data_IF_676737912281
#
_entry.id   IF_676737912281
#
_cell.length_a   1.000
_cell.length_b   1.000
_cell.length_c   1.000
_cell.angle_alpha   90.00
_cell.angle_beta   90.00
_cell.angle_gamma   90.00
#
_symmetry.space_group_name_H-M   'P 1'
#
loop_
_entity.id
_entity.type
_entity.pdbx_description
1 polymer ?
#
# COMPACT_ATOMS: atom_id res chain seq x y z
N UNK A 1 2.01 3.32 4.55
CA UNK A 1 2.33 2.48 5.64
C UNK A 1 2.99 1.33 5.49
N UNK A 2 3.75 0.43 6.23
CA UNK A 2 4.62 -0.53 5.88
C UNK A 2 4.12 -1.85 5.48
N UNK A 3 4.54 -3.24 4.40
CA UNK A 3 4.35 -4.27 4.72
C UNK A 3 5.40 -4.43 5.82
N UNK A 4 5.47 -4.69 7.43
CA UNK A 4 6.52 -5.24 8.01
C UNK A 4 6.29 -7.10 7.79
N UNK A 5 7.45 -7.45 7.54
CA UNK A 5 7.42 -9.00 7.17
C UNK A 5 7.04 -9.50 8.29
N UNK A 6 6.85 -10.73 8.59
CA UNK A 6 6.24 -11.83 9.77
C UNK A 6 7.59 -11.74 10.51
N UNK A 7 7.68 -10.45 11.48
CA UNK A 7 8.78 -10.29 12.48
C UNK A 7 7.95 -10.81 13.71
N UNK A 8 8.06 -11.93 15.04
CA UNK A 8 8.05 -12.01 15.73
C UNK A 8 6.71 -12.12 16.35
N UNK A 9 5.70 -12.26 16.61
CA UNK A 9 4.45 -12.00 17.48
C UNK A 9 4.76 -10.65 18.44
N UNK A 10 5.79 -10.80 18.98
CA UNK A 10 6.28 -9.55 20.09
C UNK A 10 6.27 -8.47 19.35
N UNK A 11 7.25 -8.57 18.54
CA UNK A 11 7.45 -7.13 17.64
C UNK A 11 6.36 -5.61 16.91
N UNK A 12 5.50 -7.00 16.50
CA UNK A 12 3.89 -6.26 16.25
C UNK A 12 3.43 -5.59 17.00
N UNK A 13 3.42 -5.79 18.32
CA UNK A 13 2.12 -5.58 19.01
C UNK A 13 2.91 -4.73 20.00
N UNK A 14 4.45 -4.42 20.06
CA UNK A 14 5.29 -3.06 20.59
C UNK A 14 5.21 -1.48 19.23
N UNK A 15 5.07 -2.56 18.43
CA UNK A 15 4.73 -1.21 16.86
C UNK A 15 3.05 -0.78 16.97
N UNK A 16 2.30 -1.43 17.17
CA UNK A 16 0.90 -0.78 17.33
C UNK A 16 0.81 0.12 18.86
N UNK A 17 1.29 -0.43 20.27
CA UNK A 17 1.15 0.32 21.51
C UNK A 17 2.64 1.61 20.77
N UNK A 18 3.35 1.78 20.43
CA UNK A 18 4.14 3.01 20.10
C UNK A 18 3.29 3.52 18.61
N UNK A 19 3.03 2.95 17.68
CA UNK A 19 1.66 4.33 16.78
C UNK A 19 0.39 5.20 17.75
N UNK A 20 -0.31 4.10 18.78
CA UNK A 20 -1.11 4.99 19.16
C UNK A 20 -0.58 6.08 19.96
N UNK A 21 0.83 5.72 20.64
CA UNK A 21 1.16 7.07 21.55
C UNK A 21 1.78 8.25 20.65
N UNK A 22 2.39 7.91 19.24
CA UNK A 22 2.49 8.83 18.59
C UNK A 22 1.76 9.35 17.81
N UNK A 23 0.67 9.38 17.50
CA UNK A 23 -0.34 8.95 16.61
C UNK A 23 -0.37 8.35 14.85
N UNK A 24 0.71 7.37 14.96
CA UNK A 24 1.10 6.73 13.84
C UNK A 24 -0.14 5.82 13.37
N UNK A 25 -0.68 5.97 12.19
CA UNK A 25 -1.69 5.18 11.53
C UNK A 25 -1.34 3.83 11.02
N UNK A 26 -2.03 2.70 11.06
CA UNK A 26 -1.28 1.37 10.86
C UNK A 26 -2.53 0.92 10.21
N UNK A 27 -2.38 0.14 8.75
CA UNK A 27 -2.96 -1.27 8.33
C UNK A 27 -2.69 -2.54 9.08
N UNK A 28 -3.33 -2.81 9.30
CA UNK A 28 -3.61 -4.46 9.83
C UNK A 28 -3.42 -4.99 8.41
N UNK A 29 -2.29 -6.07 8.17
CA UNK A 29 -1.66 -7.17 6.82
C UNK A 29 -1.43 -8.82 7.27
N UNK A 30 -1.40 -9.58 6.60
CA UNK A 30 -1.17 -10.44 6.65
C UNK A 30 -0.26 -11.40 5.46
N UNK A 31 0.48 -12.23 5.83
CA UNK A 31 0.46 -12.58 4.54
C UNK A 31 0.14 -13.49 3.93
N UNK A 32 0.03 -13.63 2.59
CA UNK A 32 -0.61 -14.18 1.41
C UNK A 32 -0.40 -15.78 1.45
N UNK A 33 -1.83 -16.21 1.08
CA UNK A 33 -1.04 -17.58 0.50
C UNK A 33 -0.24 -17.86 -1.32
N UNK A 34 0.54 -18.89 -1.27
CA UNK A 34 0.88 -18.85 -2.43
C UNK A 34 -0.36 -19.76 -3.53
N UNK A 35 -0.92 -20.01 -3.08
CA UNK A 35 -2.18 -20.51 -3.71
C UNK A 35 -3.20 -20.70 -3.65
N UNK A 36 -4.58 -20.42 -4.52
CA UNK A 36 -5.69 -20.53 -4.17
C UNK A 36 -6.15 -22.28 -3.73
N UNK A 37 -6.84 -22.42 -2.37
CA UNK A 37 -7.27 -23.58 -2.67
C UNK A 37 -7.76 -24.07 -1.10
N UNK A 38 -8.79 -24.65 -1.01
CA UNK A 38 -9.74 -25.10 0.50
C UNK A 38 -8.87 -24.78 1.50
N UNK A 39 -7.96 -25.32 1.91
CA UNK A 39 -6.89 -25.00 2.56
C UNK A 39 -6.41 -23.94 2.91
N UNK A 40 -5.95 -23.32 2.18
CA UNK A 40 -5.49 -21.33 1.97
C UNK A 40 -6.70 -20.87 2.36
N UNK A 41 -7.87 -20.82 2.28
CA UNK A 41 -8.82 -20.34 2.92
C UNK A 41 -9.60 -20.90 4.33
N UNK A 42 -9.35 -21.62 4.27
CA UNK A 42 -9.69 -22.05 6.29
C UNK A 42 -8.26 -21.32 6.66
N UNK A 43 -7.42 -21.40 6.10
CA UNK A 43 -6.08 -20.91 7.13
C UNK A 43 -6.05 -19.54 7.30
N UNK A 44 -6.32 -19.01 6.16
CA UNK A 44 -6.61 -17.23 6.07
C UNK A 44 -7.25 -16.93 7.27
N UNK A 45 -8.31 -17.12 6.98
CA UNK A 45 -9.81 -17.07 7.67
C UNK A 45 -9.55 -17.07 9.18
N UNK A 46 -8.99 -18.40 9.63
CA UNK A 46 -8.44 -18.53 11.23
C UNK A 46 -7.72 -17.67 11.73
N UNK A 47 -6.37 -17.01 10.70
CA UNK A 47 -5.24 -16.50 10.76
C UNK A 47 -5.97 -14.87 11.17
N UNK A 48 -6.90 -14.64 10.52
CA UNK A 48 -7.94 -13.26 10.39
C UNK A 48 -8.13 -13.43 11.87
N UNK A 49 -8.81 -14.38 12.21
CA UNK A 49 -9.46 -14.62 13.73
C UNK A 49 -8.61 -14.05 14.56
N UNK A 50 -7.61 -14.81 14.44
CA UNK A 50 -6.23 -14.51 15.61
C UNK A 50 -5.88 -13.07 15.72
N UNK A 51 -5.49 -12.69 14.52
CA UNK A 51 -4.72 -11.18 14.27
C UNK A 51 -5.66 -10.58 14.93
N UNK A 52 -6.90 -10.51 14.28
CA UNK A 52 -8.00 -9.34 14.73
C UNK A 52 -8.11 -10.05 16.36
N UNK A 53 -8.42 -10.74 16.88
CA UNK A 53 -8.50 -11.16 18.62
C UNK A 53 -7.02 -10.68 19.13
N UNK A 54 -5.83 -10.44 18.41
CA UNK A 54 -5.23 -10.19 19.65
C UNK A 54 -4.88 -8.41 19.20
N UNK A 55 -4.80 -7.95 17.74
CA UNK A 55 -4.72 -6.64 17.88
C UNK A 55 -5.92 -5.58 17.87
N UNK A 56 -7.36 -5.71 18.27
CA UNK A 56 -8.60 -5.11 18.06
C UNK A 56 -8.37 -3.71 19.32
N UNK A 57 -7.83 -3.94 20.12
CA UNK A 57 -7.14 -3.30 21.45
C UNK A 57 -6.12 -1.40 21.16
N UNK A 58 -5.57 -2.13 19.78
CA UNK A 58 -4.73 -0.69 19.08
C UNK A 58 -5.16 -0.05 18.51
N UNK A 59 -5.49 1.21 19.15
CA UNK A 59 -6.31 2.31 18.28
C UNK A 59 -5.43 2.58 17.13
N UNK A 60 -3.87 2.77 17.09
CA UNK A 60 -3.24 2.73 15.63
C UNK A 60 -3.72 2.20 14.74
N UNK A 61 -4.49 1.06 14.87
CA UNK A 61 -4.73 0.28 13.50
C UNK A 61 -6.10 0.83 12.81
N UNK A 62 -6.04 1.35 11.83
CA UNK A 62 -7.32 2.11 11.29
C UNK A 62 -7.93 1.28 9.88
N UNK A 63 -7.31 0.55 9.81
CA UNK A 63 -7.93 -0.34 8.50
C UNK A 63 -7.31 -1.72 8.66
N UNK A 64 -7.94 -3.16 8.07
CA UNK A 64 -7.97 -4.22 8.25
C UNK A 64 -7.49 -4.99 6.00
N UNK A 65 -6.65 -5.63 6.17
CA UNK A 65 -6.14 -5.34 4.29
C UNK A 65 -6.07 -6.90 4.19
N UNK A 66 -7.21 -8.27 3.92
CA UNK A 66 -7.27 -9.61 3.66
C UNK A 66 -6.39 -9.87 2.90
N UNK A 67 -6.18 -9.05 1.55
CA UNK A 67 -5.74 -9.27 0.66
C UNK A 67 -4.91 -8.48 0.02
N UNK A 68 -3.41 -8.53 -0.60
CA UNK A 68 -2.79 -7.30 -1.17
C UNK A 68 -2.15 -8.54 -2.60
N UNK A 69 -2.48 -7.27 -3.70
CA UNK A 69 -2.18 -7.19 -4.67
C UNK A 69 -2.55 -8.84 -5.56
N UNK A 70 -3.88 -9.39 -4.67
CA UNK A 70 -4.22 -10.40 -5.90
C UNK A 70 -3.46 -11.68 -5.56
N UNK A 71 -2.76 -11.70 -4.74
CA UNK A 71 -2.00 -12.74 -3.62
C UNK A 71 -2.45 -13.87 -3.61
N UNK A 72 -2.69 -15.02 -3.59
CA UNK A 72 -3.46 -16.15 -3.45
C UNK A 72 -4.48 -16.12 -4.03
N UNK A 73 -4.91 -15.40 -4.62
CA UNK A 73 -6.15 -14.97 -5.57
C UNK A 73 -6.03 -14.59 -7.26
N UNK A 74 -5.16 -15.09 -7.55
CA UNK A 74 -4.54 -14.30 -8.52
C UNK A 74 -5.81 -14.48 -10.07
N UNK A 75 -7.03 -15.12 -9.75
CA UNK A 75 -7.94 -14.98 -11.05
C UNK A 75 -9.23 -13.94 -10.59
N UNK A 76 -8.91 -13.32 -9.03
CA UNK A 76 -9.92 -12.33 -8.98
C UNK A 76 -10.31 -11.62 -9.63
N UNK A 77 -9.90 -11.09 -10.92
CA UNK A 77 -10.32 -10.15 -11.63
C UNK A 77 -11.49 -10.74 -12.51
N UNK A 78 -11.85 -11.78 -12.85
CA UNK A 78 -12.93 -12.51 -13.66
C UNK A 78 -13.67 -14.15 -12.85
N UNK A 79 -12.86 -14.52 -12.07
CA UNK A 79 -13.32 -15.83 -11.15
C UNK A 79 -14.14 -15.93 -10.22
N UNK A 80 -15.24 -15.38 -10.48
CA UNK A 80 -16.40 -15.54 -9.42
C UNK A 80 -16.12 -16.68 -8.18
N UNK A 81 -15.32 -17.69 -8.22
CA UNK A 81 -15.18 -18.09 -6.65
C UNK A 81 -14.09 -17.33 -6.18
N UNK A 82 -13.17 -16.88 -6.42
CA UNK A 82 -11.97 -16.32 -5.80
C UNK A 82 -12.72 -14.47 -5.47
N UNK A 83 -13.61 -13.93 -6.19
CA UNK A 83 -14.57 -13.13 -6.12
C UNK A 83 -14.82 -13.05 -4.56
N UNK A 84 -15.67 -14.01 -4.51
CA UNK A 84 -16.78 -14.65 -3.47
C UNK A 84 -16.40 -14.99 -2.45
N UNK A 85 -14.74 -15.42 -2.62
CA UNK A 85 -13.74 -15.41 -1.25
C UNK A 85 -13.58 -14.08 -0.77
N UNK A 86 -13.09 -13.06 -1.56
CA UNK A 86 -12.88 -11.86 -1.78
C UNK A 86 -14.13 -11.04 -0.89
N UNK A 87 -15.58 -11.14 -1.17
CA UNK A 87 -16.37 -10.45 -0.21
C UNK A 87 -16.37 -11.23 0.94
N UNK A 88 -16.06 -12.45 1.73
CA UNK A 88 -16.71 -13.49 2.28
C UNK A 88 -15.37 -12.84 2.95
N UNK A 89 -14.32 -12.93 2.93
CA UNK A 89 -12.93 -11.78 3.80
C UNK A 89 -13.28 -10.72 4.07
N UNK A 90 -14.18 -9.98 3.18
CA UNK A 90 -14.73 -8.54 3.98
C UNK A 90 -15.37 -8.85 4.75
N UNK A 91 -16.68 -9.04 4.72
CA UNK A 91 -17.83 -8.92 5.31
C UNK A 91 -17.78 -10.01 6.64
N UNK A 92 -16.47 -11.45 6.73
CA UNK A 92 -16.10 -11.80 7.71
C UNK A 92 -15.16 -10.75 8.55
N UNK A 93 -14.39 -9.73 8.36
CA UNK A 93 -13.64 -8.79 8.99
C UNK A 93 -14.69 -8.04 9.83
N UNK A 94 -15.52 -7.48 8.67
CA UNK A 94 -16.60 -6.62 9.67
C UNK A 94 -17.29 -7.04 10.84
N UNK A 95 -17.74 -8.29 10.35
CA UNK A 95 -18.21 -9.21 11.89
C UNK A 95 -17.69 -9.11 12.73
N UNK A 96 -16.42 -9.68 12.48
CA UNK A 96 -14.84 -9.64 14.11
C UNK A 96 -14.72 -8.02 14.37
N UNK A 97 -14.61 -7.23 13.86
CA UNK A 97 -14.29 -5.80 13.92
C UNK A 97 -15.08 -4.71 13.05
N UNK A 98 -16.75 -4.45 14.00
CA UNK A 98 -17.36 -3.10 13.20
C UNK A 98 -17.26 -1.78 13.48
N UNK A 99 -15.72 -1.72 13.43
CA UNK A 99 -15.28 -0.27 14.26
C UNK A 99 -14.20 0.49 13.02
N UNK A 100 -13.45 -0.79 12.22
CA UNK A 100 -12.17 -0.45 11.23
C UNK A 100 -12.76 -0.38 10.20
N UNK A 101 -12.57 -0.10 8.78
CA UNK A 101 -12.38 -0.03 7.69
C UNK A 101 -11.77 -1.32 7.25
N UNK A 102 -12.08 -1.95 5.92
CA UNK A 102 -11.88 -3.07 4.97
C UNK A 102 -11.16 -2.48 3.41
N UNK A 103 -10.42 -2.97 3.14
CA UNK A 103 -9.54 -3.07 1.86
C UNK A 103 -9.64 -4.27 1.35
N UNK A 104 -10.59 -5.06 0.93
CA UNK A 104 -11.11 -6.36 0.12
C UNK A 104 -9.77 -7.03 -0.42
N UNK A 105 -8.79 -6.14 -1.73
CA UNK A 105 -7.77 -6.41 -2.35
C UNK A 105 -7.20 -4.90 -2.55
N UNK A 106 -6.20 -5.13 -1.82
CA UNK A 106 -5.07 -3.60 -1.71
C UNK A 106 -4.55 -3.17 -3.25
N UNK A 107 -4.69 -2.69 -4.11
CA UNK A 107 -3.90 -2.34 -4.83
C UNK A 107 -4.42 -2.50 -6.12
N UNK A 108 -5.27 -3.01 -6.68
CA UNK A 108 -6.51 -3.66 -7.80
C UNK A 108 -7.13 -4.87 -7.76
N UNK A 109 -8.21 -5.14 -8.48
CA UNK A 109 -9.11 -5.68 -8.86
C UNK A 109 -9.92 -6.22 -7.74
N UNK A 110 -10.08 -5.25 -6.84
CA UNK A 110 -11.02 -5.01 -5.68
C UNK A 110 -12.76 -5.36 -5.66
N UNK A 111 -13.26 -6.24 -4.73
CA UNK A 111 -14.71 -6.49 -4.91
C UNK A 111 -15.10 -5.37 -4.49
N UNK A 112 -16.41 -5.94 -2.79
CA UNK A 112 -16.67 -4.72 -2.28
C UNK A 112 -15.66 -4.41 -1.36
N UNK A 113 -15.03 -2.85 -1.10
CA UNK A 113 -14.54 -2.49 -0.07
C UNK A 113 -14.91 -1.27 0.54
N UNK A 114 -14.38 -0.71 1.45
CA UNK A 114 -14.20 0.74 2.07
C UNK A 114 -13.89 1.78 1.68
N UNK A 115 -12.56 0.96 0.81
CA UNK A 115 -11.79 2.32 0.52
C UNK A 115 -10.85 1.77 -0.77
N UNK A 116 -10.85 2.74 -1.60
CA UNK A 116 -10.35 2.20 -3.20
C UNK A 116 -9.05 2.51 -3.21
N UNK A 117 -8.32 1.05 -3.07
CA UNK A 117 -6.78 1.46 -2.99
C UNK A 117 -6.04 1.52 -4.32
N UNK A 118 -5.29 2.23 -4.54
CA UNK A 118 -4.48 1.64 -5.69
C UNK A 118 -3.13 1.90 -5.47
N UNK A 119 -2.53 0.97 -6.20
CA UNK A 119 -1.00 0.74 -6.13
C UNK A 119 -0.44 1.47 -7.72
N UNK A 120 0.71 2.48 -7.86
CA UNK A 120 1.18 3.21 -8.83
C UNK A 120 2.84 3.49 -8.70
N UNK A 121 3.35 2.45 -9.23
CA UNK A 121 4.28 2.78 -9.23
C UNK A 121 5.13 2.96 -11.16
N UNK A 122 4.38 3.62 -11.81
CA UNK A 122 4.47 3.63 -13.26
C UNK A 122 5.05 4.94 -13.32
N UNK A 123 6.21 5.61 -12.33
CA UNK A 123 6.30 7.20 -12.49
C UNK A 123 7.63 7.02 -13.61
N UNK A 124 8.56 6.07 -13.57
CA UNK A 124 9.68 6.03 -14.65
C UNK A 124 11.00 6.59 -13.87
N UNK A 125 11.69 6.13 -14.76
CA UNK A 125 13.21 6.64 -14.23
C UNK A 125 13.08 8.44 -14.30
N UNK A 126 14.01 9.18 -14.10
CA UNK A 126 14.10 10.78 -14.04
C UNK A 126 14.11 11.26 -15.68
N UNK A 127 14.71 10.48 -16.85
CA UNK A 127 14.60 10.11 -17.94
C UNK A 127 13.33 10.40 -18.85
N UNK A 128 12.61 8.85 -18.04
CA UNK A 128 11.46 9.11 -18.71
C UNK A 128 10.07 9.37 -18.20
N UNK A 129 10.51 11.21 -19.35
CA UNK A 129 9.47 12.09 -18.93
C UNK A 129 7.70 11.57 -19.71
N UNK A 130 8.13 10.67 -20.41
CA UNK A 130 6.68 10.50 -20.78
C UNK A 130 5.68 9.79 -20.33
N UNK A 131 6.42 8.65 -18.88
CA UNK A 131 6.15 7.85 -17.95
C UNK A 131 5.47 8.75 -17.06
N UNK A 132 6.68 9.42 -16.34
CA UNK A 132 6.07 10.94 -15.82
C UNK A 132 4.59 11.75 -15.69
N UNK A 133 5.22 12.18 -17.01
CA UNK A 133 3.67 12.49 -17.31
C UNK A 133 2.10 11.75 -17.30
N UNK A 134 2.67 11.03 -17.71
CA UNK A 134 1.33 9.47 -17.62
C UNK A 134 1.28 9.58 -16.32
N UNK A 135 2.04 8.93 -15.21
CA UNK A 135 2.06 8.91 -13.83
C UNK A 135 1.05 10.08 -13.22
N UNK A 136 2.04 11.60 -13.48
CA UNK A 136 1.00 12.98 -13.18
C UNK A 136 -0.23 12.99 -13.74
N UNK A 137 -0.75 12.52 -15.01
CA UNK A 137 -2.05 12.69 -14.98
C UNK A 137 -3.26 11.08 -14.57
N UNK A 138 -2.60 10.66 -14.73
CA UNK A 138 -3.67 9.17 -13.68
C UNK A 138 -3.55 9.94 -12.25
N UNK A 139 -2.59 10.25 -11.59
CA UNK A 139 -3.08 10.98 -10.35
C UNK A 139 -4.40 12.10 -10.25
N UNK A 140 -4.19 12.86 -11.58
CA UNK A 140 -4.63 14.57 -11.20
C UNK A 140 -6.07 14.42 -11.07
N UNK A 141 -7.14 13.84 -11.15
CA UNK A 141 -8.62 13.83 -10.80
C UNK A 141 -8.93 12.62 -10.28
N UNK A 142 -9.85 12.39 -9.62
CA UNK A 142 -10.65 11.25 -8.99
C UNK A 142 -11.19 10.39 -10.62
N UNK A 143 -11.59 11.19 -11.64
CA UNK A 143 -12.04 10.16 -12.82
C UNK A 143 -11.07 9.45 -12.92
N UNK A 144 -9.48 10.32 -13.47
CA UNK A 144 -8.54 9.34 -13.90
C UNK A 144 -8.30 8.42 -12.95
N UNK A 145 -7.86 8.33 -11.99
CA UNK A 145 -7.95 7.62 -10.74
C UNK A 145 -8.50 6.28 -10.71
N UNK A 146 -9.43 6.20 -11.19
CA UNK A 146 -10.50 5.29 -11.97
C UNK A 146 -10.81 4.02 -12.98
N UNK A 147 -10.06 5.43 -13.98
CA UNK A 147 -10.54 5.43 -15.49
C UNK A 147 -8.93 4.90 -16.20
N UNK A 148 -8.12 5.22 -15.73
CA UNK A 148 -6.44 5.37 -16.01
C UNK A 148 -6.04 4.24 -15.40
N UNK A 149 -5.19 3.29 -16.03
CA UNK A 149 -4.70 1.93 -15.36
C UNK A 149 -3.40 2.35 -15.62
N UNK A 150 -2.65 1.91 -13.82
CA UNK A 150 -1.23 2.37 -13.91
C UNK A 150 -0.45 0.66 -13.62
N UNK A 151 -1.04 -0.38 -13.84
CA UNK A 151 -1.16 -1.98 -13.76
C UNK A 151 -2.29 -2.63 -15.15
N UNK A 152 -1.39 -3.90 -15.57
CA UNK A 152 -2.60 -4.39 -16.58
C UNK A 152 -4.29 -4.91 -15.73
N UNK A 153 -4.11 -5.01 -14.36
CA UNK A 153 -5.18 -4.95 -13.73
C UNK A 153 -5.98 -3.62 -13.97
N UNK A 154 -7.63 -4.19 -13.78
CA UNK A 154 -8.57 -2.81 -13.01
C UNK A 154 -8.69 -3.08 -11.67
N UNK A 155 -9.28 -1.91 -11.91
CA UNK A 155 -9.09 -0.87 -10.40
C UNK A 155 -10.11 -1.84 -9.62
N UNK A 156 -11.24 -2.53 -10.03
CA UNK A 156 -12.31 -3.65 -9.70
C UNK A 156 -12.39 -4.56 -10.52
N UNK A 157 -12.76 -5.99 -9.89
CA UNK A 157 -12.74 -6.67 -10.52
C UNK A 157 -13.87 -6.85 -11.10
N UNK A 158 -14.24 -8.08 -12.30
CA UNK A 158 -15.61 -7.80 -13.09
C UNK A 158 -17.09 -8.04 -12.55
N UNK A 159 -18.19 -6.91 -12.58
CA UNK A 159 -19.18 -7.14 -11.86
C UNK A 159 -19.11 -5.91 -10.59
N UNK A 160 -17.55 -5.47 -10.32
CA UNK A 160 -17.87 -4.59 -9.09
C UNK A 160 -17.48 -2.98 -9.57
N UNK A 161 -17.34 -1.80 -9.36
CA UNK A 161 -17.09 -0.35 -9.73
C UNK A 161 -17.46 0.21 -8.72
N UNK A 162 -16.74 1.04 -8.74
CA UNK A 162 -16.11 2.57 -7.82
C UNK A 162 -17.67 3.33 -7.01
N UNK A 163 -17.75 3.03 -5.94
CA UNK A 163 -19.22 3.15 -5.09
C UNK A 163 -18.78 4.83 -4.49
N UNK A 164 -18.12 5.99 -4.84
CA UNK A 164 -17.61 6.68 -3.93
C UNK A 164 -16.71 6.81 -2.77
N UNK A 165 -15.92 5.65 -2.56
CA UNK A 165 -15.37 4.99 -1.65
C UNK A 165 -14.32 6.31 -1.39
N UNK A 166 -13.93 6.85 -0.57
CA UNK A 166 -11.55 7.57 -0.31
C UNK A 166 -10.97 6.62 -1.03
N UNK A 167 -10.31 7.42 -2.04
CA UNK A 167 -9.20 6.90 -2.78
C UNK A 167 -7.89 7.02 -2.31
N UNK A 168 -7.23 6.35 -1.33
CA UNK A 168 -5.71 5.86 -1.03
C UNK A 168 -4.87 5.25 -2.69
N UNK A 169 -4.16 5.96 -2.69
CA UNK A 169 -2.73 5.60 -3.29
C UNK A 169 -1.47 4.61 -2.01
N UNK A 170 -2.19 3.76 -1.84
CA UNK A 170 -1.68 2.60 -1.21
C UNK A 170 -0.17 1.91 -1.48
N UNK A 171 0.09 2.31 -2.08
CA UNK A 171 1.35 1.88 -2.40
C UNK A 171 2.29 2.49 -3.85
N UNK A 172 3.31 3.14 -3.72
CA UNK A 172 4.19 4.05 -4.97
C UNK A 172 5.64 4.33 -4.47
N UNK A 173 6.01 4.50 -5.51
CA UNK A 173 7.41 5.77 -5.28
C UNK A 173 8.27 4.32 -5.97
N UNK A 174 8.73 3.15 -4.74
CA UNK A 174 9.68 2.18 -4.60
C UNK A 174 11.14 2.71 -5.31
N UNK A 175 11.43 3.36 -4.93
CA UNK A 175 12.90 4.64 -5.93
C UNK A 175 14.07 3.40 -4.79
N UNK A 176 14.89 2.56 -6.00
CA UNK A 176 15.71 2.08 -5.39
C UNK A 176 17.09 2.73 -4.74
N UNK A 177 17.54 2.78 -3.82
CA UNK A 177 18.94 3.19 -3.56
C UNK A 177 19.99 2.42 -2.60
N UNK A 178 20.70 1.96 -3.33
CA UNK A 178 22.15 0.48 -2.47
C UNK A 178 22.46 1.49 -1.90
N UNK A 179 23.02 1.68 -0.61
CA UNK A 179 24.35 2.11 0.45
C UNK A 179 24.96 1.23 0.75
N UNK A 180 24.42 -0.62 0.71
CA UNK A 180 25.26 -1.84 0.96
C UNK A 180 26.01 -2.04 0.45
N UNK A 181 26.02 -1.92 -1.21
CA UNK A 181 26.88 -2.58 -2.00
C UNK A 181 26.48 -4.22 -2.47
N UNK A 182 25.15 -4.21 -2.08
CA UNK A 182 24.46 -5.62 -2.15
C UNK A 182 23.82 -5.42 -3.36
N UNK A 183 23.81 -6.92 -4.04
CA UNK A 183 21.96 -6.57 -5.15
C UNK A 183 20.96 -6.77 -4.53
N UNK A 184 20.49 -5.51 -5.24
CA UNK A 184 19.26 -5.60 -4.81
C UNK A 184 18.11 -5.15 -6.11
N UNK A 185 16.58 -4.79 -6.13
CA UNK A 185 15.66 -4.26 -6.77
C UNK A 185 15.00 -2.98 -6.20
N UNK A 186 14.99 -2.10 -6.71
CA UNK A 186 13.54 -0.74 -6.95
C UNK A 186 12.77 -0.44 -8.39
N UNK A 187 11.56 -0.13 -8.36
CA UNK A 187 10.80 0.40 -9.59
C UNK A 187 11.47 1.34 -10.51
N UNK A 188 12.32 2.10 -9.98
CA UNK A 188 13.21 2.82 -10.22
C UNK A 188 14.16 2.86 -9.85
N UNK A 189 15.84 3.27 -9.73
CA UNK A 189 16.84 3.46 -9.06
C UNK A 189 17.85 4.71 -9.08
N UNK A 190 18.03 4.89 -8.47
CA UNK A 190 19.19 6.53 -8.32
C UNK A 190 20.27 5.67 -7.40
N UNK A 191 21.62 6.85 -8.10
CA UNK A 191 23.07 6.20 -7.43
C UNK A 191 23.53 6.79 -6.22
N UNK A 192 22.86 8.22 -5.66
CA UNK A 192 23.48 8.93 -4.69
C UNK A 192 22.24 9.42 -3.71
N UNK A 193 22.21 10.05 -2.53
CA UNK A 193 21.30 10.43 -1.50
C UNK A 193 20.77 12.03 -2.50
N UNK A 194 21.51 12.66 -2.97
CA UNK A 194 21.08 14.03 -4.00
C UNK A 194 20.19 13.65 -4.96
N UNK A 195 20.09 12.67 -5.53
CA UNK A 195 19.10 12.18 -6.69
C UNK A 195 17.99 11.23 -6.19
N UNK A 196 18.07 10.49 -4.94
CA UNK A 196 17.53 10.19 -4.48
C UNK A 196 16.25 11.18 -3.81
N UNK A 197 16.32 12.48 -3.23
CA UNK A 197 15.70 13.02 -2.55
C UNK A 197 14.92 14.00 -3.46
N UNK A 198 15.75 14.33 -4.75
CA UNK A 198 15.02 14.86 -5.55
C UNK A 198 14.13 14.10 -6.64
N UNK A 199 14.10 12.76 -6.91
CA UNK A 199 13.52 11.84 -7.11
C UNK A 199 12.06 11.77 -6.44
N UNK A 200 12.40 11.50 -5.27
CA UNK A 200 11.28 11.45 -3.86
C UNK A 200 10.62 12.39 -4.03
N UNK A 201 11.32 13.70 -4.33
CA UNK A 201 9.89 15.05 -4.33
C UNK A 201 9.63 15.24 -5.67
N UNK A 202 10.48 14.72 -6.84
CA UNK A 202 9.17 14.74 -8.36
C UNK A 202 7.80 14.02 -7.98
N UNK A 203 8.04 12.63 -7.34
CA UNK A 203 7.15 11.33 -7.35
C UNK A 203 6.36 12.47 -6.60
N UNK A 204 6.44 12.32 -5.01
CA UNK A 204 5.30 13.29 -4.68
C UNK A 204 4.69 14.32 -4.83
N UNK A 205 5.32 15.17 -5.87
CA UNK A 205 4.88 16.27 -6.14
C UNK A 205 3.79 16.05 -7.08
N UNK A 206 3.75 14.57 -7.85
CA UNK A 206 2.78 14.30 -8.43
C UNK A 206 1.86 13.95 -7.45
N UNK A 207 1.78 13.65 -6.38
CA UNK A 207 0.49 13.25 -5.56
C UNK A 207 -0.17 13.83 -4.82
N UNK A 208 0.89 15.43 -4.53
CA UNK A 208 0.33 16.48 -3.73
C UNK A 208 -0.47 17.39 -4.87
N UNK A 209 -0.20 17.58 -6.03
CA UNK A 209 -0.87 17.90 -6.98
C UNK A 209 -2.46 17.08 -7.17
N UNK A 210 -2.55 16.29 -6.60
CA UNK A 210 -4.08 15.32 -6.96
C UNK A 210 -4.94 15.78 -6.21
N UNK A 211 -6.11 16.12 -6.69
CA UNK A 211 -7.23 15.98 -6.42
C UNK A 211 -8.59 15.54 -6.07
N UNK A 212 -8.08 14.24 -6.38
CA UNK A 212 -9.10 12.95 -5.77
C UNK A 212 -8.22 12.25 -4.62
N UNK A 213 -7.14 12.36 -4.16
CA UNK A 213 -6.66 11.09 -3.35
C UNK A 213 -7.00 11.79 -2.09
N UNK A 214 -7.27 11.28 -1.26
CA UNK A 214 -7.29 11.54 0.21
C UNK A 214 -6.30 11.26 0.81
N UNK A 215 -5.56 10.36 0.72
CA UNK A 215 -4.15 9.84 1.47
C UNK A 215 -3.34 8.87 0.58
N UNK A 216 -2.05 8.55 1.00
CA UNK A 216 -1.08 7.82 0.70
C UNK A 216 -0.28 7.48 1.60
N UNK A 217 0.60 6.11 0.95
CA UNK A 217 1.74 5.47 1.63
C UNK A 217 2.63 5.26 0.67
N UNK A 218 3.71 5.82 1.07
CA UNK A 218 5.17 5.38 0.12
C UNK A 218 5.78 4.17 0.32
N UNK A 219 6.24 3.50 -0.66
CA UNK A 219 6.79 2.20 -0.51
C UNK A 219 8.21 2.14 -0.47
N UNK A 220 9.22 2.20 0.56
CA UNK A 220 8.71 1.52 1.46
C UNK A 220 9.61 2.46 2.75
N UNK A 221 9.49 2.28 3.98
CA UNK A 221 10.04 2.72 4.95
C UNK A 221 11.22 2.14 5.56
N UNK A 222 11.54 0.52 5.30
CA UNK A 222 12.99 -0.15 5.08
C UNK A 222 12.78 -0.99 4.20
N UNK A 223 14.50 -1.30 3.48
CA UNK A 223 14.94 -2.45 2.91
C UNK A 223 14.13 -3.77 3.45
N UNK A 224 13.53 -4.61 2.41
CA UNK A 224 13.23 -5.94 2.73
C UNK A 224 13.96 -6.76 2.00
N UNK A 225 14.84 -7.94 2.26
CA UNK A 225 15.60 -8.62 1.56
C UNK A 225 16.54 -7.78 0.25
N UNK A 226 15.68 -8.38 -1.16
CA UNK A 226 16.82 -7.49 -1.88
C UNK A 226 16.11 -6.72 -2.67
N UNK A 227 14.66 -6.53 -1.85
CA UNK A 227 14.32 -5.03 -1.80
C UNK A 227 15.34 -3.53 -1.72
N UNK A 228 15.12 -3.22 -2.41
CA UNK A 228 16.11 -1.89 -1.91
C UNK A 228 15.79 -0.54 -1.92
N UNK A 229 14.28 0.04 -2.02
CA UNK A 229 13.23 1.11 -2.11
C UNK A 229 13.28 1.75 -0.71
N UNK A 230 13.37 1.52 0.67
CA UNK A 230 13.08 1.96 1.91
C UNK A 230 13.65 3.01 1.78
N UNK A 231 13.52 4.03 2.61
CA UNK A 231 13.88 5.22 3.57
C UNK A 231 14.84 4.87 4.19
N UNK A 232 14.87 3.51 5.09
CA UNK A 232 15.88 2.95 5.51
C UNK A 232 16.52 1.57 5.26
N UNK A 233 17.44 1.50 5.82
CA UNK A 233 18.14 0.15 5.41
C UNK A 233 17.55 -1.15 6.22
N UNK A 234 17.78 -2.32 5.74
CA UNK A 234 17.27 -3.48 6.43
C UNK A 234 17.37 -3.61 7.87
N UNK A 235 18.43 -2.72 8.82
CA UNK A 235 18.71 -2.84 9.98
C UNK A 235 18.07 -1.20 10.40
N UNK A 236 17.62 -0.61 9.67
CA UNK A 236 16.93 0.36 9.80
C UNK A 236 17.63 2.10 10.04
N UNK A 237 18.33 2.06 9.57
CA UNK A 237 19.72 3.07 9.34
C UNK A 237 19.14 4.06 8.71
N UNK A 238 18.99 5.11 8.35
CA UNK A 238 18.59 6.22 7.99
C UNK A 238 19.41 6.28 6.58
N UNK A 239 19.15 6.16 4.90
CA UNK A 239 19.71 5.77 3.77
C UNK A 239 19.83 7.43 3.39
N UNK A 240 19.12 8.17 3.72
CA UNK A 240 19.29 9.55 3.09
C UNK A 240 18.78 10.86 4.39
N UNK A 241 18.77 11.83 4.30
CA UNK A 241 18.44 12.71 5.51
C UNK A 241 17.00 13.11 5.41
N UNK A 242 16.50 12.46 7.12
CA UNK A 242 15.52 12.19 7.59
C UNK A 242 14.57 13.60 7.51
N UNK A 243 15.41 14.92 7.75
CA UNK A 243 14.86 16.17 7.42
C UNK A 243 14.72 16.71 6.36
N UNK A 244 15.14 16.22 5.43
CA UNK A 244 14.85 16.48 4.28
C UNK A 244 13.82 15.80 3.23
N UNK A 245 13.16 14.25 3.51
CA UNK A 245 12.27 13.95 3.48
C UNK A 245 11.39 14.70 4.62
N UNK A 246 11.14 14.75 5.78
CA UNK A 246 10.58 15.29 6.68
C UNK A 246 10.24 16.89 5.24
N UNK A 247 10.68 17.62 5.27
CA UNK A 247 10.22 18.65 4.50
C UNK A 247 9.83 18.59 3.19
N UNK A 248 9.85 17.68 2.63
CA UNK A 248 9.02 17.09 1.61
C UNK A 248 7.73 16.87 1.82
N UNK A 249 7.52 15.79 2.56
CA UNK A 249 6.61 14.94 3.23
C UNK A 249 5.33 16.25 4.03
N UNK A 250 5.90 17.28 4.54
CA UNK A 250 4.97 18.59 5.25
C UNK A 250 4.49 19.55 4.17
N UNK A 251 4.48 19.12 3.08
CA UNK A 251 4.25 20.06 1.77
C UNK A 251 2.76 19.72 1.60
N UNK A 252 2.31 18.50 1.78
CA UNK A 252 0.98 18.05 1.38
C UNK A 252 0.04 18.27 2.37
N UNK A 253 -0.97 19.08 1.65
CA UNK A 253 -2.43 19.32 2.69
C UNK A 253 -4.08 18.68 2.13
N UNK A 254 -4.14 18.66 2.82
CA UNK A 254 -5.44 17.59 2.41
C UNK A 254 -6.64 18.69 2.11
N UNK A 255 -6.46 19.91 2.19
CA UNK A 255 -7.50 20.62 1.81
C UNK A 255 -7.56 20.68 0.20
N UNK A 256 -7.10 20.10 -0.31
CA UNK A 256 -6.59 20.40 -2.01
C UNK A 256 -7.95 19.00 -2.48
N UNK A 257 -8.47 18.26 -1.30
CA UNK A 257 -9.31 16.90 -1.93
C UNK A 257 -10.64 18.25 -2.56
N UNK A 258 -11.06 18.03 -3.80
CA UNK A 258 -12.68 18.33 -3.88
C UNK A 258 -13.82 17.14 -3.75
#
# INVERSE_FOLDING_TARGET
>A
LQWLPQTSKNRRSALFVLGGSVRFLVWGECAAPAIYNEDSVERLMREWTEIIARDFSHPSIVTWVPINESWGVPKISFDRTQQHFSQAMYHFLHALDKTRLVISNDGWAMTETDICAIHNYAHGQKEETEKYDYFKETLRTRENLIKRLSTPWPIFANGFSYQEQPILLTEFGGIGFDVSGQPGWGYTSVDNEVEFLKDYQRVLSAVYASVGLWGYCYTQLTDVEQEINGLLTYDRQPKVDLAAIKAINDQFHVSQVE
#
